data_IF_685798619720
#
_entry.id   IF_685798619720
#
_cell.length_a   1.000
_cell.length_b   1.000
_cell.length_c   1.000
_cell.angle_alpha   90.00
_cell.angle_beta   90.00
_cell.angle_gamma   90.00
#
_symmetry.space_group_name_H-M   'P 1'
#
loop_
_entity.id
_entity.type
_entity.pdbx_description
1 polymer ?
#
# COMPACT_ATOMS: atom_id res chain seq x y z
N UNK A 1 5.32 -5.83 -43.86
CA UNK A 1 5.53 -7.05 -43.01
C UNK A 1 6.11 -6.16 -41.80
N UNK A 2 5.19 -5.24 -40.81
CA UNK A 2 5.34 -4.70 -39.71
C UNK A 2 4.33 -4.44 -38.58
N UNK A 3 2.75 -5.99 -39.06
CA UNK A 3 1.75 -5.30 -38.34
C UNK A 3 2.08 -6.58 -37.68
N UNK A 4 2.76 -7.77 -37.46
CA UNK A 4 3.11 -8.68 -36.87
C UNK A 4 3.78 -8.76 -35.20
N UNK A 5 4.20 -7.55 -35.43
CA UNK A 5 5.61 -6.99 -34.37
C UNK A 5 4.61 -6.35 -33.31
N UNK A 6 3.92 -5.45 -34.03
CA UNK A 6 3.13 -4.18 -32.93
C UNK A 6 2.18 -4.94 -32.39
N UNK A 7 1.56 -6.15 -33.15
CA UNK A 7 0.29 -6.72 -31.94
C UNK A 7 0.70 -7.62 -30.62
N UNK A 8 2.46 -8.29 -31.51
CA UNK A 8 2.71 -8.78 -29.51
C UNK A 8 2.92 -7.92 -28.61
N UNK A 9 3.35 -6.47 -29.13
CA UNK A 9 3.85 -5.49 -27.94
C UNK A 9 2.14 -5.43 -27.00
N UNK A 10 1.51 -5.21 -27.82
CA UNK A 10 -0.02 -4.31 -27.29
C UNK A 10 -0.44 -5.46 -26.59
N UNK A 11 -0.38 -6.88 -26.75
CA UNK A 11 -1.22 -8.01 -26.26
C UNK A 11 0.25 -8.10 -25.03
N UNK A 12 1.07 -7.72 -25.00
CA UNK A 12 2.11 -8.04 -23.47
C UNK A 12 1.49 -6.69 -22.79
N UNK A 13 1.41 -5.58 -23.28
CA UNK A 13 0.86 -4.80 -22.55
C UNK A 13 -0.51 -5.27 -21.92
N UNK A 14 -1.37 -5.85 -22.63
CA UNK A 14 -2.60 -6.17 -22.23
C UNK A 14 -2.80 -7.30 -21.13
N UNK A 15 -1.61 -8.04 -21.01
CA UNK A 15 -1.22 -9.21 -19.91
C UNK A 15 -0.85 -8.81 -18.93
N UNK A 16 -0.06 -7.30 -19.08
CA UNK A 16 0.55 -7.02 -18.01
C UNK A 16 -0.77 -5.98 -17.03
N UNK A 17 -1.34 -5.23 -17.59
CA UNK A 17 -2.48 -4.86 -17.02
C UNK A 17 -3.57 -5.37 -16.50
N UNK A 18 -3.87 -6.54 -16.89
CA UNK A 18 -4.72 -8.05 -16.35
C UNK A 18 -4.05 -8.44 -15.36
N UNK A 19 -2.72 -8.32 -15.16
CA UNK A 19 -1.57 -8.93 -13.58
C UNK A 19 -2.05 -7.70 -12.50
N UNK A 20 -1.83 -6.85 -13.29
CA UNK A 20 -1.93 -5.53 -12.46
C UNK A 20 -3.39 -5.39 -11.92
N UNK A 21 -4.47 -5.58 -12.57
CA UNK A 21 -5.90 -5.59 -11.81
C UNK A 21 -6.36 -6.78 -10.66
N UNK A 22 -5.52 -7.66 -10.37
CA UNK A 22 -5.16 -8.47 -9.42
C UNK A 22 -4.19 -8.07 -8.36
N UNK A 23 -3.18 -7.32 -8.49
CA UNK A 23 -2.21 -6.87 -7.72
C UNK A 23 -2.85 -5.54 -6.74
N UNK A 24 -3.52 -4.81 -7.47
CA UNK A 24 -3.50 -3.37 -7.03
C UNK A 24 -4.69 -3.71 -6.21
N UNK A 25 -5.91 -4.23 -5.84
CA UNK A 25 -6.74 -4.51 -4.71
C UNK A 25 -5.92 -5.34 -3.27
N UNK A 26 -5.23 -5.99 -4.11
CA UNK A 26 -4.37 -6.74 -2.77
C UNK A 26 -3.28 -5.41 -2.39
N UNK A 27 -2.31 -4.80 -2.99
CA UNK A 27 -1.95 -3.48 -2.35
C UNK A 27 -2.80 -2.99 -1.35
N UNK A 28 -3.83 -2.27 -1.84
CA UNK A 28 -4.82 -1.25 -1.62
C UNK A 28 -5.18 -2.23 -0.13
N UNK A 29 -5.28 -3.26 0.01
CA UNK A 29 -5.85 -4.02 1.22
C UNK A 29 -4.72 -4.11 2.39
N UNK A 30 -3.79 -4.66 1.71
CA UNK A 30 -2.15 -4.16 2.85
C UNK A 30 -1.93 -2.73 3.20
N UNK A 31 -2.25 -1.93 1.95
CA UNK A 31 -1.71 -0.39 3.08
C UNK A 31 -3.28 0.05 3.96
N UNK A 32 -4.29 -0.33 3.82
CA UNK A 32 -5.56 -0.04 4.84
C UNK A 32 -5.16 -1.59 6.01
N UNK A 33 -4.46 -2.31 6.02
CA UNK A 33 -4.38 -3.21 7.25
C UNK A 33 -3.06 -2.46 7.92
N UNK A 34 -2.11 -2.05 7.17
CA UNK A 34 -0.97 -0.89 7.74
C UNK A 34 -1.84 0.11 8.47
N UNK A 35 -2.16 1.20 8.18
CA UNK A 35 -3.14 2.21 8.90
C UNK A 35 -4.11 1.51 9.59
N UNK A 36 -4.87 0.53 9.43
CA UNK A 36 -5.58 0.12 10.65
C UNK A 36 -4.65 -0.62 12.10
N UNK A 37 -3.47 -1.17 11.88
CA UNK A 37 -2.33 -1.51 12.89
C UNK A 37 -1.82 0.01 13.73
N UNK A 38 -1.20 0.78 12.78
CA UNK A 38 -1.23 2.23 13.24
C UNK A 38 -2.53 3.02 14.36
N UNK A 39 -3.83 2.81 14.10
CA UNK A 39 -4.35 3.36 14.44
C UNK A 39 -4.98 2.69 15.62
N UNK A 40 -5.04 1.08 15.92
CA UNK A 40 -5.11 0.65 16.91
C UNK A 40 -4.15 1.13 17.85
N UNK A 41 -2.77 1.06 17.43
CA UNK A 41 -2.00 1.35 18.64
C UNK A 41 -2.12 2.74 19.45
N UNK A 42 -2.59 4.12 17.86
CA UNK A 42 -2.97 5.18 18.61
C UNK A 42 -3.54 4.98 19.83
N UNK A 43 -5.17 4.65 19.48
CA UNK A 43 -5.82 4.56 20.62
C UNK A 43 -5.08 3.58 21.81
N UNK A 44 -4.47 2.28 21.87
CA UNK A 44 -4.04 2.18 22.84
C UNK A 44 -2.82 3.01 23.69
N UNK A 45 -2.25 3.84 23.31
CA UNK A 45 -1.62 5.21 23.87
C UNK A 45 -2.08 6.19 24.29
N UNK A 46 -3.44 6.41 23.54
CA UNK A 46 -4.36 7.41 24.31
C UNK A 46 -4.74 6.28 25.68
N UNK A 47 -5.13 5.65 25.70
CA UNK A 47 -5.58 4.87 26.46
C UNK A 47 -5.01 4.57 27.84
N UNK A 48 -3.60 4.57 27.40
CA UNK A 48 -2.30 4.13 28.44
C UNK A 48 -1.95 5.55 28.89
N UNK A 49 -2.39 6.53 28.31
CA UNK A 49 -2.23 7.91 28.95
C UNK A 49 -2.89 8.02 30.04
N UNK A 50 -4.57 8.08 29.49
CA UNK A 50 -5.31 8.16 30.68
C UNK A 50 -5.39 7.47 31.93
N UNK A 51 -4.73 6.28 31.78
CA UNK A 51 -4.94 5.16 32.55
C UNK A 51 -3.64 5.61 34.15
N UNK A 52 -2.54 6.34 32.83
CA UNK A 52 -1.28 6.88 33.99
C UNK A 52 -1.83 8.28 34.56
N UNK A 53 -2.69 8.80 33.51
CA UNK A 53 -3.51 10.15 34.34
C UNK A 53 -4.33 10.21 35.70
N UNK A 54 -5.00 8.81 35.45
CA UNK A 54 -5.46 8.10 36.73
C UNK A 54 -4.75 7.29 37.99
N UNK A 55 -3.45 7.26 38.05
CA UNK A 55 -2.59 6.81 38.82
C UNK A 55 -3.16 5.09 38.48
N UNK A 56 -3.53 4.54 37.60
CA UNK A 56 -3.80 3.38 37.25
C UNK A 56 -2.68 2.58 36.32
N UNK A 57 -2.50 1.28 36.49
CA UNK A 57 -2.02 0.59 35.95
C UNK A 57 -1.73 0.65 34.40
N UNK A 58 -0.83 1.21 33.99
CA UNK A 58 -0.90 1.20 32.41
C UNK A 58 0.81 0.62 31.81
N UNK A 59 0.06 0.56 30.56
CA UNK A 59 1.56 0.48 29.51
C UNK A 59 2.37 1.03 29.14
N UNK A 60 3.53 2.05 28.69
CA UNK A 60 4.15 2.95 27.96
C UNK A 60 4.70 2.26 27.15
N UNK A 61 4.72 0.90 26.33
CA UNK A 61 5.66 0.31 25.33
C UNK A 61 5.29 0.88 23.95
N UNK A 62 4.03 1.67 24.27
CA UNK A 62 3.87 2.55 22.92
C UNK A 62 4.72 3.37 21.95
N UNK A 63 5.97 3.76 22.89
CA UNK A 63 6.68 4.34 22.38
C UNK A 63 7.99 3.68 21.40
N UNK A 64 8.06 2.84 21.66
CA UNK A 64 8.84 2.13 20.75
C UNK A 64 8.35 1.48 19.80
N UNK A 65 7.32 1.40 19.74
CA UNK A 65 7.07 0.66 18.14
C UNK A 65 5.90 1.20 17.59
N UNK A 66 6.28 2.57 17.50
CA UNK A 66 5.71 3.22 16.52
C UNK A 66 6.45 3.58 15.07
N UNK A 67 7.65 2.85 15.68
CA UNK A 67 8.68 3.18 14.12
C UNK A 67 8.46 1.71 13.33
N UNK A 68 8.34 0.74 13.64
CA UNK A 68 7.89 -0.21 13.44
C UNK A 68 6.60 -0.07 12.23
N UNK A 69 5.41 0.10 12.96
CA UNK A 69 4.45 0.45 11.74
C UNK A 69 4.11 1.63 11.01
N UNK A 70 5.59 2.56 11.16
CA UNK A 70 5.28 3.62 9.94
C UNK A 70 6.39 3.38 9.16
N UNK A 71 7.23 1.85 9.39
CA UNK A 71 8.32 1.24 8.22
C UNK A 71 7.12 0.84 7.29
N UNK A 72 6.47 -0.27 8.08
CA UNK A 72 5.37 -1.11 7.26
C UNK A 72 4.46 -0.61 6.41
N UNK A 73 3.76 1.00 6.77
CA UNK A 73 2.82 2.05 6.27
C UNK A 73 3.81 2.32 5.02
N UNK A 74 4.97 2.63 5.12
CA UNK A 74 5.72 3.65 4.12
C UNK A 74 6.06 2.34 3.07
N UNK A 75 6.62 1.24 3.29
CA UNK A 75 6.50 0.35 2.29
C UNK A 75 5.23 -0.04 1.90
N UNK A 76 4.20 -0.04 1.92
CA UNK A 76 2.61 -0.54 1.94
C UNK A 76 2.45 0.16 0.61
N UNK A 77 2.53 1.53 1.06
CA UNK A 77 1.94 3.03 0.54
C UNK A 77 3.42 3.01 -1.12
N UNK A 78 4.50 2.43 -0.56
CA UNK A 78 5.11 2.71 -2.47
C UNK A 78 4.91 1.71 -3.00
N UNK A 79 4.86 0.38 -2.19
CA UNK A 79 4.18 -0.75 -3.52
C UNK A 79 2.78 -0.16 -4.02
N UNK A 80 2.11 0.19 -3.56
CA UNK A 80 0.82 0.64 -4.32
C UNK A 80 0.85 1.44 -5.43
N UNK A 81 2.06 2.71 -4.96
CA UNK A 81 2.03 3.61 -5.31
C UNK A 81 2.98 3.23 -7.30
N UNK A 82 3.94 2.98 -7.11
CA UNK A 82 4.63 1.74 -8.07
C UNK A 82 3.52 1.12 -8.88
N UNK A 83 2.80 0.25 -8.44
CA UNK A 83 1.88 -0.03 -9.32
C UNK A 83 0.72 0.62 -9.89
N UNK A 84 0.25 2.08 -9.28
CA UNK A 84 -0.52 2.21 -10.20
C UNK A 84 0.29 3.44 -11.35
N UNK A 85 1.11 3.49 -10.84
CA UNK A 85 2.35 4.68 -11.68
C UNK A 85 1.90 3.47 -13.45
N UNK A 86 2.52 1.79 -12.74
CA UNK A 86 3.09 0.99 -13.90
C UNK A 86 1.75 0.90 -14.40
N UNK A 87 0.19 0.53 -13.97
CA UNK A 87 -0.47 0.53 -14.75
C UNK A 87 -0.97 2.31 -15.45
N UNK A 88 -0.56 3.44 -15.05
CA UNK A 88 -1.07 4.63 -15.83
C UNK A 88 0.08 4.82 -16.72
N UNK A 89 1.09 4.10 -17.29
CA UNK A 89 2.24 4.15 -18.08
C UNK A 89 1.96 3.40 -19.17
N UNK A 90 1.59 2.15 -18.79
CA UNK A 90 0.83 0.89 -19.70
C UNK A 90 -0.36 1.18 -20.44
N UNK A 91 -1.28 1.86 -19.47
CA UNK A 91 -2.59 2.74 -20.39
C UNK A 91 -2.09 3.33 -21.45
N UNK A 92 -1.39 4.34 -20.82
CA UNK A 92 -0.73 5.75 -21.52
C UNK A 92 -0.21 5.17 -23.13
N UNK A 93 0.83 4.03 -23.02
CA UNK A 93 1.26 3.31 -24.18
C UNK A 93 0.06 2.74 -25.19
N UNK A 94 -0.71 2.39 -24.48
CA UNK A 94 -2.05 2.06 -25.30
C UNK A 94 -3.21 2.98 -25.80
N UNK A 95 -3.00 4.04 -25.43
CA UNK A 95 -3.79 5.46 -26.04
C UNK A 95 -2.88 6.17 -26.80
N UNK A 96 -1.80 6.29 -27.58
CA UNK A 96 -0.45 6.43 -28.01
C UNK A 96 -0.62 6.20 -29.90
N UNK A 97 -1.43 5.03 -29.84
CA UNK A 97 -1.89 4.64 -31.65
C UNK A 97 -3.15 5.38 -31.84
#
# INVERSE_FOLDING_TARGET
MNDTNQTSAEQAIQDQLRRLKWMIPDAMRRMDEAAQCMLRRAQGAVKDTEALLADQPCSMSWVDFAEGDLRAAREAKAELAKLLEQQRMLEFFLRKD
#
